data_IF_508397629023
#
_entry.id   IF_508397629023
#
_cell.length_a   1.000
_cell.length_b   1.000
_cell.length_c   1.000
_cell.angle_alpha   90.00
_cell.angle_beta   90.00
_cell.angle_gamma   90.00
#
_symmetry.space_group_name_H-M   'P 1'
#
loop_
_entity.id
_entity.type
_entity.pdbx_description
1 polymer ?
#
# COMPACT_ATOMS: atom_id res chain seq x y z
N UNK A 1 11.95 21.67 53.78
CA UNK A 1 10.39 21.61 54.89
C UNK A 1 10.36 20.55 54.84
N UNK A 2 10.59 19.47 55.05
CA UNK A 2 10.02 17.46 55.37
C UNK A 2 9.06 17.85 56.33
N UNK A 3 7.84 16.37 56.01
CA UNK A 3 8.01 15.47 56.64
C UNK A 3 7.93 14.19 55.44
N UNK A 4 8.53 13.07 55.83
CA UNK A 4 8.72 12.01 56.70
C UNK A 4 7.94 11.72 57.92
N UNK A 5 7.05 10.46 57.33
CA UNK A 5 6.70 9.68 58.45
C UNK A 5 6.80 8.30 58.08
N UNK A 6 7.34 7.47 58.88
CA UNK A 6 7.58 5.60 58.40
C UNK A 6 6.68 5.45 59.39
N UNK A 7 5.60 4.23 58.96
CA UNK A 7 5.16 3.43 60.08
C UNK A 7 5.23 1.63 59.36
N UNK A 8 6.05 1.19 60.73
CA UNK A 8 6.29 -0.18 60.40
C UNK A 8 5.38 -1.15 61.61
N UNK A 9 5.12 -2.33 60.73
CA UNK A 9 4.85 -3.96 61.38
C UNK A 9 3.44 -3.66 62.20
N UNK A 10 3.14 -5.48 62.17
CA UNK A 10 3.86 -6.66 62.49
C UNK A 10 2.78 -7.89 61.84
N UNK A 11 3.94 -9.06 62.27
CA UNK A 11 3.21 -10.01 62.15
C UNK A 11 2.13 -10.70 61.84
N UNK A 12 2.07 -12.22 61.37
CA UNK A 12 1.18 -13.05 61.23
C UNK A 12 1.67 -14.53 61.20
N UNK A 13 2.60 -15.11 61.79
CA UNK A 13 3.22 -16.42 62.31
C UNK A 13 2.10 -17.37 61.60
N UNK A 14 1.97 -18.28 60.81
CA UNK A 14 0.89 -19.40 61.45
C UNK A 14 1.68 -20.98 60.73
N UNK A 15 2.15 -22.32 61.47
CA UNK A 15 2.93 -23.04 61.36
C UNK A 15 1.91 -24.02 61.09
N UNK A 16 1.59 -24.73 60.13
CA UNK A 16 1.40 -26.40 60.12
C UNK A 16 2.22 -27.07 60.08
N UNK A 17 2.40 -28.56 60.40
CA UNK A 17 3.14 -29.58 60.71
C UNK A 17 2.63 -30.71 60.45
N UNK A 18 2.60 -31.72 59.53
CA UNK A 18 2.15 -33.13 59.83
C UNK A 18 1.40 -33.65 58.54
N UNK A 19 1.84 -35.05 57.90
CA UNK A 19 2.50 -36.14 58.40
C UNK A 19 3.19 -36.94 56.95
N UNK A 20 4.52 -37.38 57.41
CA UNK A 20 4.79 -38.13 56.65
C UNK A 20 4.77 -39.83 56.78
N UNK A 21 3.35 -39.91 56.05
CA UNK A 21 2.91 -41.94 55.83
C UNK A 21 4.22 -42.26 55.20
N UNK A 22 5.09 -43.66 55.65
CA UNK A 22 5.82 -44.45 55.45
C UNK A 22 4.94 -45.34 55.14
N UNK A 23 5.23 -45.85 53.63
CA UNK A 23 4.45 -47.27 53.27
C UNK A 23 5.59 -47.70 52.84
N UNK A 24 5.35 -49.44 53.42
CA UNK A 24 6.25 -50.62 53.73
C UNK A 24 6.20 -50.57 52.16
N UNK A 25 7.33 -51.20 51.09
CA UNK A 25 7.62 -51.66 50.26
C UNK A 25 7.42 -53.33 50.63
N UNK A 26 6.63 -54.44 49.81
CA UNK A 26 6.32 -55.19 49.41
C UNK A 26 6.93 -55.55 47.98
N UNK A 27 8.32 -56.30 48.17
CA UNK A 27 8.85 -57.21 46.71
C UNK A 27 8.07 -57.91 45.97
N UNK A 28 7.04 -58.01 44.91
CA UNK A 28 6.49 -59.28 44.29
C UNK A 28 7.76 -59.77 44.14
N UNK A 29 7.68 -60.98 43.88
CA UNK A 29 8.84 -61.92 42.92
C UNK A 29 8.29 -62.07 41.84
N UNK A 30 9.69 -61.55 40.94
CA UNK A 30 9.31 -61.50 39.38
C UNK A 30 8.91 -63.07 39.02
N UNK A 31 7.87 -63.25 38.12
CA UNK A 31 7.78 -64.40 36.82
C UNK A 31 9.12 -64.40 35.94
N UNK A 32 9.35 -65.52 35.49
CA UNK A 32 9.96 -64.92 34.19
C UNK A 32 9.40 -64.63 32.81
N UNK A 33 9.27 -63.71 32.01
CA UNK A 33 8.96 -63.14 30.83
C UNK A 33 8.88 -63.96 29.84
N UNK A 34 7.80 -64.46 29.11
CA UNK A 34 7.05 -64.81 27.67
C UNK A 34 8.56 -64.77 26.98
N UNK A 35 8.78 -65.29 26.10
CA UNK A 35 9.82 -64.40 25.01
C UNK A 35 8.90 -63.74 23.64
N UNK A 36 9.72 -62.86 23.46
CA UNK A 36 8.79 -62.05 22.62
C UNK A 36 8.41 -62.38 21.08
N UNK A 37 7.16 -62.40 20.21
CA UNK A 37 7.02 -62.55 19.43
C UNK A 37 7.99 -62.32 17.85
N UNK A 38 7.81 -63.34 16.90
CA UNK A 38 8.72 -63.05 15.56
C UNK A 38 8.91 -61.50 14.93
N UNK A 39 9.49 -61.26 14.33
CA UNK A 39 9.41 -59.55 14.13
C UNK A 39 8.23 -59.68 12.83
N UNK A 40 7.51 -58.46 12.46
CA UNK A 40 6.80 -58.38 11.29
C UNK A 40 7.53 -58.57 9.89
N UNK A 41 7.12 -59.61 9.50
CA UNK A 41 7.53 -59.73 7.66
C UNK A 41 7.02 -58.67 7.06
N UNK A 42 8.15 -57.78 6.79
CA UNK A 42 7.89 -56.36 5.84
C UNK A 42 6.86 -56.58 4.18
N UNK A 43 5.91 -56.24 4.25
CA UNK A 43 5.34 -56.13 3.07
C UNK A 43 5.77 -55.35 2.49
N UNK A 44 6.03 -55.20 0.58
CA UNK A 44 6.29 -54.69 -0.05
C UNK A 44 5.25 -53.14 0.22
N UNK A 45 5.64 -52.13 0.00
CA UNK A 45 5.11 -50.73 0.04
C UNK A 45 4.45 -49.96 -1.28
N UNK A 46 2.99 -50.54 -1.72
CA UNK A 46 2.36 -49.81 -2.38
C UNK A 46 2.70 -48.88 -3.21
N UNK A 47 2.84 -48.91 -4.41
CA UNK A 47 3.76 -47.53 -5.60
C UNK A 47 2.46 -46.47 -4.34
N UNK A 48 3.09 -45.19 -4.30
CA UNK A 48 2.40 -44.20 -3.51
C UNK A 48 1.85 -43.62 -5.07
N UNK A 49 0.02 -42.97 -5.06
CA UNK A 49 -0.29 -42.51 -5.78
C UNK A 49 -0.12 -41.72 -6.65
N UNK A 50 0.29 -41.59 -7.77
CA UNK A 50 0.75 -39.69 -8.35
C UNK A 50 0.12 -38.38 -7.75
N UNK A 51 0.65 -37.76 -7.84
CA UNK A 51 0.49 -36.40 -7.17
C UNK A 51 -0.97 -35.95 -8.10
N UNK A 52 -2.17 -35.84 -7.62
CA UNK A 52 -3.15 -35.16 -8.34
C UNK A 52 -2.68 -33.37 -8.38
N UNK A 53 -2.53 -33.08 -9.80
CA UNK A 53 -2.95 -31.34 -9.86
C UNK A 53 -4.33 -31.09 -9.02
N UNK A 54 -4.10 -30.56 -7.72
CA UNK A 54 -5.12 -29.70 -7.26
C UNK A 54 -5.68 -28.59 -7.95
N UNK A 55 -6.60 -28.19 -8.18
CA UNK A 55 -7.14 -27.13 -8.83
C UNK A 55 -6.75 -26.07 -8.63
N UNK A 56 -5.79 -25.11 -9.55
CA UNK A 56 -5.86 -23.79 -9.48
C UNK A 56 -6.70 -23.06 -8.89
N UNK A 57 -7.09 -22.99 -7.31
CA UNK A 57 -8.11 -21.70 -7.12
C UNK A 57 -7.28 -20.50 -6.53
N UNK A 58 -7.17 -19.96 -8.03
CA UNK A 58 -6.93 -18.48 -8.05
C UNK A 58 -8.64 -18.05 -7.41
N UNK A 59 -8.54 -17.68 -6.32
CA UNK A 59 -9.58 -16.74 -5.70
C UNK A 59 -10.53 -16.17 -6.87
N UNK A 60 -11.69 -16.57 -6.78
CA UNK A 60 -12.32 -15.76 -7.88
C UNK A 60 -12.20 -14.10 -8.12
N UNK A 61 -11.86 -13.66 -8.44
CA UNK A 61 -11.82 -11.82 -9.14
C UNK A 61 -12.96 -11.22 -9.05
N UNK A 62 -13.41 -11.07 -8.01
CA UNK A 62 -14.82 -10.63 -8.13
C UNK A 62 -14.76 -9.35 -8.59
N UNK A 63 -15.82 -9.07 -9.80
CA UNK A 63 -15.74 -7.77 -10.35
C UNK A 63 -15.83 -6.76 -9.44
N UNK A 64 -15.39 -5.28 -9.55
CA UNK A 64 -15.33 -4.39 -9.05
C UNK A 64 -16.51 -3.84 -9.82
N UNK A 65 -17.88 -3.68 -9.18
CA UNK A 65 -19.10 -3.48 -9.57
C UNK A 65 -19.15 -1.76 -9.80
N UNK A 66 -18.72 -1.09 -8.03
CA UNK A 66 -18.36 0.85 -8.36
C UNK A 66 -17.40 0.75 -7.90
N UNK A 67 -15.80 0.30 -9.05
CA UNK A 67 -15.10 0.90 -8.84
C UNK A 67 -14.00 2.34 -9.38
N UNK A 68 -13.39 2.56 -8.22
CA UNK A 68 -13.36 4.17 -8.53
C UNK A 68 -12.00 4.37 -8.51
N UNK A 69 -11.05 5.16 -8.95
CA UNK A 69 -9.57 4.85 -9.11
C UNK A 69 -9.03 6.02 -8.53
N UNK A 70 -8.10 6.32 -7.50
CA UNK A 70 -6.92 7.30 -7.06
C UNK A 70 -5.87 7.36 -7.34
N UNK A 71 -5.48 8.37 -7.38
CA UNK A 71 -3.60 8.52 -7.70
C UNK A 71 -3.27 9.20 -6.10
N UNK A 72 -2.11 8.47 -5.61
CA UNK A 72 -1.68 9.11 -4.41
C UNK A 72 -0.90 9.83 -4.11
N UNK A 73 -0.12 10.56 -3.21
CA UNK A 73 1.10 11.26 -2.88
C UNK A 73 2.33 10.76 -2.83
N UNK A 74 2.43 9.54 -3.19
CA UNK A 74 3.28 8.44 -3.28
C UNK A 74 3.45 7.83 -4.43
N UNK A 75 2.71 8.69 -5.87
CA UNK A 75 2.66 7.97 -6.93
C UNK A 75 2.05 6.65 -7.03
N UNK A 76 1.66 6.17 -5.91
CA UNK A 76 0.83 4.19 -6.30
C UNK A 76 -0.81 4.86 -6.90
N UNK A 77 -1.22 3.37 -7.87
CA UNK A 77 -2.75 3.70 -7.85
C UNK A 77 -3.46 2.78 -6.58
N UNK A 78 -4.32 3.26 -6.53
CA UNK A 78 -5.27 2.31 -5.86
C UNK A 78 -6.77 3.01 -6.03
N UNK A 79 -7.16 1.08 -6.28
CA UNK A 79 -8.37 1.16 -6.79
C UNK A 79 -9.14 0.46 -6.09
N UNK A 80 -10.29 1.51 -5.66
CA UNK A 80 -11.98 0.79 -4.73
C UNK A 80 -13.10 0.27 -5.08
N UNK A 81 -13.58 -0.49 -4.53
CA UNK A 81 -14.89 -0.98 -4.59
C UNK A 81 -15.95 -1.10 -3.46
N UNK A 82 -17.12 -0.05 -3.62
CA UNK A 82 -17.44 -0.23 -2.03
C UNK A 82 -18.54 -0.51 -2.55
N UNK A 83 -19.03 -1.67 -1.00
CA UNK A 83 -20.15 -2.68 -1.34
C UNK A 83 -20.99 -1.50 -0.02
N UNK A 84 -21.91 -0.47 -0.79
CA UNK A 84 -22.47 -0.01 0.37
C UNK A 84 -23.65 -0.41 1.38
N UNK A 85 -24.45 -1.73 1.07
CA UNK A 85 -25.06 -2.47 1.18
C UNK A 85 -24.86 -3.36 2.35
N UNK A 86 -22.96 -4.01 2.04
CA UNK A 86 -22.16 -4.99 3.02
C UNK A 86 -21.47 -3.95 4.10
N UNK A 87 -21.49 -2.78 3.64
CA UNK A 87 -20.81 -1.93 4.19
C UNK A 87 -18.61 -2.08 4.44
N UNK A 88 -18.48 -2.68 3.24
CA UNK A 88 -17.16 -3.18 2.73
C UNK A 88 -16.50 -2.67 1.77
N UNK A 89 -15.52 -1.77 2.29
CA UNK A 89 -14.76 -1.30 0.92
C UNK A 89 -13.54 -2.41 0.70
N UNK A 90 -13.70 -2.94 -0.14
CA UNK A 90 -12.35 -3.41 -1.48
C UNK A 90 -11.47 -2.64 -1.89
N UNK A 91 -10.18 -2.49 -1.70
CA UNK A 91 -9.23 -1.61 -1.72
C UNK A 91 -7.53 -2.21 -2.62
N UNK A 92 -7.22 -1.91 -4.02
CA UNK A 92 -6.28 -2.54 -4.79
C UNK A 92 -5.40 -1.60 -4.84
N UNK A 93 -4.16 -1.63 -3.87
CA UNK A 93 -2.99 -1.26 -3.79
C UNK A 93 -1.82 -1.63 -4.16
N UNK A 94 -0.62 -1.36 -4.54
CA UNK A 94 0.90 -1.99 -5.00
C UNK A 94 0.61 -3.37 -5.01
N UNK A 95 -0.35 -3.89 -5.76
CA UNK A 95 -0.73 -5.28 -5.91
C UNK A 95 -0.92 -6.05 -4.84
N UNK A 96 -1.48 -5.27 -3.67
CA UNK A 96 -2.18 -5.63 -2.62
C UNK A 96 -3.72 -5.61 -2.46
N UNK A 97 -4.52 -6.48 -2.47
CA UNK A 97 -6.16 -6.17 -2.10
C UNK A 97 -6.53 -6.40 -0.79
N UNK A 98 -6.74 -5.44 -0.49
CA UNK A 98 -7.28 -5.58 1.17
C UNK A 98 -8.54 -4.96 1.31
N UNK A 99 -9.33 -5.72 2.59
CA UNK A 99 -10.68 -5.61 2.55
C UNK A 99 -11.29 -4.38 3.79
N UNK A 100 -11.41 -3.65 3.74
CA UNK A 100 -11.91 -2.77 5.51
C UNK A 100 -13.57 -2.86 5.69
N UNK A 101 -13.93 -2.79 7.28
CA UNK A 101 -14.90 -2.43 7.48
C UNK A 101 -15.40 -1.06 7.25
N UNK A 102 -16.50 -0.57 6.94
CA UNK A 102 -17.07 0.81 7.69
C UNK A 102 -17.60 0.96 9.16
N UNK A 103 -16.99 1.77 9.35
CA UNK A 103 -17.51 2.61 10.69
C UNK A 103 -18.81 3.24 10.59
N UNK A 104 -19.50 2.90 10.53
CA UNK A 104 -21.11 3.42 11.12
C UNK A 104 -21.12 4.73 11.89
N UNK A 105 -21.49 6.12 11.30
CA UNK A 105 -21.75 7.47 12.04
C UNK A 105 -20.59 8.05 11.88
N UNK A 106 -19.93 8.06 10.85
CA UNK A 106 -18.69 8.61 10.71
C UNK A 106 -18.96 9.59 9.41
N UNK A 107 -18.68 10.71 8.93
CA UNK A 107 -18.25 12.14 8.04
C UNK A 107 -16.84 12.61 7.83
N UNK A 108 -16.13 12.08 6.86
CA UNK A 108 -16.66 11.46 5.91
C UNK A 108 -16.65 9.79 6.42
N UNK A 109 -17.04 8.98 5.47
CA UNK A 109 -17.31 7.56 5.48
C UNK A 109 -15.68 6.97 5.62
N UNK A 110 -15.72 6.35 7.18
CA UNK A 110 -14.76 5.34 7.50
C UNK A 110 -14.49 4.30 7.50
N UNK A 111 -13.37 3.42 7.25
CA UNK A 111 -13.09 2.11 6.76
C UNK A 111 -11.89 1.53 7.28
N UNK A 112 -12.11 0.41 8.43
CA UNK A 112 -11.12 -0.37 9.17
C UNK A 112 -10.36 -1.21 8.76
N UNK A 113 -9.47 -1.60 8.87
CA UNK A 113 -8.90 -3.27 8.85
C UNK A 113 -8.21 -2.97 10.01
N UNK A 114 -7.53 -3.72 10.91
CA UNK A 114 -6.99 -3.64 12.37
C UNK A 114 -6.60 -2.84 12.32
N UNK A 115 -5.50 -2.02 12.85
CA UNK A 115 -4.62 -0.74 12.68
C UNK A 115 -4.43 0.13 11.63
N UNK A 116 -5.09 -0.03 10.48
CA UNK A 116 -5.03 0.63 9.42
C UNK A 116 -6.49 1.15 8.94
N UNK A 117 -6.59 2.80 8.49
CA UNK A 117 -7.65 3.22 8.14
C UNK A 117 -7.49 4.16 7.33
N UNK A 118 -8.67 4.00 6.78
CA UNK A 118 -9.34 4.88 5.82
C UNK A 118 -10.50 5.36 5.96
N UNK A 119 -10.15 7.15 5.16
CA UNK A 119 -11.38 8.23 5.01
C UNK A 119 -11.51 8.22 3.59
N UNK A 120 -12.83 8.17 3.23
CA UNK A 120 -13.25 8.26 1.53
C UNK A 120 -14.52 9.20 1.84
N UNK A 121 -13.96 10.27 1.39
CA UNK A 121 -15.08 11.28 1.00
C UNK A 121 -15.76 11.28 -0.53
N UNK A 122 -15.32 10.29 -1.66
CA UNK A 122 -15.85 10.39 -2.64
C UNK A 122 -14.43 10.78 -3.55
N UNK A 123 -13.67 11.89 -3.67
CA UNK A 123 -13.08 12.61 -4.15
C UNK A 123 -11.46 12.37 -3.49
N UNK A 124 -11.38 12.01 -2.29
CA UNK A 124 -10.33 12.08 -1.94
C UNK A 124 -10.52 10.85 -0.61
N UNK A 125 -9.30 10.15 -0.77
CA UNK A 125 -8.85 8.88 -0.12
C UNK A 125 -7.62 9.18 0.97
N UNK A 126 -7.96 9.02 2.15
CA UNK A 126 -6.86 9.62 3.23
C UNK A 126 -6.28 8.14 3.92
N UNK A 127 -5.23 8.12 3.46
CA UNK A 127 -5.05 6.35 4.12
C UNK A 127 -4.23 6.54 6.04
N UNK A 128 -4.02 6.00 7.05
CA UNK A 128 -3.81 6.27 7.96
C UNK A 128 -3.32 4.70 8.38
N UNK A 129 -2.06 4.69 9.31
CA UNK A 129 -1.15 3.93 10.07
C UNK A 129 -1.98 4.60 11.49
N UNK A 130 -2.78 3.37 12.08
CA UNK A 130 -3.52 3.70 13.38
C UNK A 130 -4.87 4.21 13.35
N UNK A 131 -5.90 3.91 14.49
CA UNK A 131 -7.45 4.34 14.24
C UNK A 131 -7.64 5.37 15.59
N UNK A 132 -6.64 6.14 15.90
CA UNK A 132 -6.84 6.96 17.03
C UNK A 132 -7.17 8.00 16.18
N UNK A 133 -7.11 9.41 16.77
CA UNK A 133 -7.18 10.87 16.44
C UNK A 133 -5.75 11.34 16.09
N UNK A 134 -4.36 10.49 16.36
CA UNK A 134 -3.36 10.84 16.09
C UNK A 134 -2.41 10.02 15.43
N UNK A 135 -3.19 9.25 14.52
CA UNK A 135 -3.00 7.96 13.43
C UNK A 135 -1.95 8.86 12.18
N UNK A 136 -0.74 8.08 11.82
CA UNK A 136 -0.20 8.84 11.36
C UNK A 136 -0.56 8.71 9.67
N UNK A 137 -0.41 9.69 8.97
CA UNK A 137 -1.33 10.10 7.87
C UNK A 137 0.24 9.27 7.11
N UNK A 138 -0.06 7.71 6.50
CA UNK A 138 0.82 7.36 5.45
C UNK A 138 0.50 8.02 4.29
N UNK A 139 -0.90 8.32 3.85
CA UNK A 139 -1.04 9.02 1.70
C UNK A 139 -2.19 9.21 1.82
N UNK A 140 -1.96 10.45 0.76
CA UNK A 140 -3.54 11.09 0.49
C UNK A 140 -3.80 10.68 -1.01
N UNK A 141 -4.75 10.04 -1.22
CA UNK A 141 -5.22 9.83 -2.96
C UNK A 141 -5.73 10.53 -3.45
N UNK A 142 -6.34 11.01 -4.51
CA UNK A 142 -7.16 11.85 -5.58
C UNK A 142 -7.94 11.35 -6.44
N UNK A 143 -8.94 11.16 -6.41
CA UNK A 143 -9.96 10.90 -7.30
C UNK A 143 -9.48 10.71 -8.96
N UNK A 144 -9.44 9.80 -9.91
CA UNK A 144 -9.74 10.23 -11.29
C UNK A 144 -10.84 9.70 -11.72
N UNK A 145 -11.30 10.56 -13.14
CA UNK A 145 -12.51 10.38 -13.13
C UNK A 145 -12.10 9.09 -14.62
N UNK A 146 -13.32 8.42 -14.96
CA UNK A 146 -13.15 7.45 -15.81
C UNK A 146 -13.24 7.60 -17.27
N UNK A 147 -13.46 8.97 -17.33
CA UNK A 147 -13.25 9.52 -18.61
C UNK A 147 -12.58 11.06 -18.62
N UNK A 148 -11.69 11.21 -19.61
CA UNK A 148 -10.87 12.51 -20.30
C UNK A 148 -12.18 13.81 -19.88
N UNK A 149 -11.61 14.65 -19.14
CA UNK A 149 -12.15 15.92 -18.85
C UNK A 149 -11.24 17.15 -18.49
N UNK A 150 -11.32 18.33 -19.07
CA UNK A 150 -10.92 19.61 -19.05
C UNK A 150 -10.50 20.00 -17.63
N UNK A 151 -9.68 21.10 -17.09
CA UNK A 151 -9.15 20.88 -16.17
C UNK A 151 -8.66 20.01 -14.79
N UNK A 152 -7.98 18.49 -15.30
CA UNK A 152 -6.91 17.34 -14.89
C UNK A 152 -6.37 16.43 -16.36
N UNK A 153 -5.10 16.62 -15.65
CA UNK A 153 -4.25 15.32 -16.67
C UNK A 153 -3.42 14.43 -15.65
N UNK A 154 -3.91 13.14 -16.24
CA UNK A 154 -3.14 12.06 -15.12
C UNK A 154 -2.55 11.71 -16.14
N UNK A 155 -1.64 10.64 -15.67
CA UNK A 155 -0.67 9.57 -16.01
C UNK A 155 0.03 9.40 -15.50
N UNK A 156 1.77 8.60 -16.26
CA UNK A 156 2.06 7.45 -16.05
C UNK A 156 3.73 8.35 -16.21
N UNK A 157 4.68 7.88 -15.35
CA UNK A 157 5.97 8.31 -15.48
C UNK A 157 6.68 6.70 -15.18
N UNK A 158 7.78 6.50 -16.36
CA UNK A 158 7.96 5.19 -16.93
C UNK A 158 9.01 5.55 -17.29
N UNK A 159 10.23 4.36 -17.04
CA UNK A 159 11.70 4.72 -16.99
C UNK A 159 11.68 2.93 -17.80
N UNK A 160 12.82 3.21 -18.89
CA UNK A 160 13.80 1.96 -19.19
C UNK A 160 14.55 1.00 -18.49
N UNK A 161 15.56 2.04 -17.72
CA UNK A 161 16.25 1.13 -17.04
C UNK A 161 15.68 0.27 -15.74
N UNK A 162 16.51 -0.53 -15.34
CA UNK A 162 15.96 -1.21 -14.37
C UNK A 162 16.54 -1.16 -12.79
N UNK A 163 17.10 0.16 -12.80
CA UNK A 163 17.61 0.55 -11.12
C UNK A 163 16.22 0.97 -10.70
N UNK A 164 16.59 0.47 -9.50
CA UNK A 164 14.98 1.05 -8.25
C UNK A 164 15.20 2.35 -7.86
N UNK A 165 13.88 2.69 -8.20
CA UNK A 165 13.56 4.13 -7.40
C UNK A 165 14.29 4.17 -5.95
N UNK A 166 14.75 5.19 -5.32
CA UNK A 166 15.39 5.37 -3.87
C UNK A 166 14.00 5.12 -3.13
N UNK A 167 13.96 4.89 -2.07
CA UNK A 167 12.68 5.97 -1.10
C UNK A 167 13.05 7.06 -1.15
N UNK A 168 11.81 8.21 -0.89
CA UNK A 168 12.35 9.41 -0.88
C UNK A 168 12.82 9.77 -1.95
N UNK A 169 12.50 9.23 -2.80
CA UNK A 169 12.95 10.52 -4.45
C UNK A 169 11.94 10.94 -4.56
N UNK A 170 11.80 12.33 -5.07
CA UNK A 170 11.06 13.14 -5.14
C UNK A 170 10.49 13.76 -7.02
N UNK A 171 9.74 12.72 -7.23
CA UNK A 171 9.03 13.52 -8.94
C UNK A 171 8.15 14.78 -8.67
N UNK A 172 8.67 15.80 -9.57
CA UNK A 172 7.75 17.01 -10.06
C UNK A 172 7.50 16.68 -11.65
N UNK A 173 5.94 16.74 -11.77
CA UNK A 173 5.52 17.10 -12.94
C UNK A 173 4.93 18.41 -13.88
N UNK A 174 5.52 18.95 -14.52
CA UNK A 174 4.78 20.02 -14.65
C UNK A 174 3.80 20.59 -16.41
N UNK A 175 3.03 20.94 -16.05
CA UNK A 175 2.18 21.57 -17.21
C UNK A 175 2.81 23.24 -17.56
N UNK A 176 3.47 23.24 -18.82
CA UNK A 176 3.84 24.18 -19.02
C UNK A 176 3.48 24.50 -20.67
N UNK A 177 3.29 26.00 -20.57
CA UNK A 177 3.15 26.78 -21.50
C UNK A 177 4.55 26.77 -22.67
N UNK A 178 4.78 26.49 -23.83
CA UNK A 178 5.80 26.40 -24.33
C UNK A 178 5.48 27.52 -26.52
N UNK A 179 4.36 28.13 -26.12
CA UNK A 179 4.00 28.97 -27.09
C UNK A 179 5.45 29.79 -27.85
N UNK A 180 6.16 30.12 -27.50
CA UNK A 180 7.53 30.66 -28.67
C UNK A 180 9.11 29.39 -27.67
N UNK A 181 9.03 28.99 -29.01
CA UNK A 181 10.45 28.46 -28.79
C UNK A 181 11.37 28.78 -28.36
N UNK A 182 11.41 30.51 -28.27
CA UNK A 182 13.00 30.82 -27.79
C UNK A 182 12.61 31.81 -26.58
N UNK A 183 11.28 31.82 -26.03
CA UNK A 183 10.86 31.96 -24.45
C UNK A 183 11.18 31.25 -23.42
N UNK A 184 11.46 31.22 -22.02
CA UNK A 184 11.18 30.70 -21.37
C UNK A 184 9.62 29.47 -20.82
N UNK A 185 10.04 28.91 -20.94
CA UNK A 185 8.51 28.12 -20.93
C UNK A 185 7.36 28.20 -19.48
N UNK A 186 6.87 28.74 -19.69
CA UNK A 186 5.61 28.84 -18.04
C UNK A 186 5.07 27.93 -17.61
N UNK A 187 5.73 27.65 -16.53
CA UNK A 187 4.76 27.01 -15.68
C UNK A 187 3.20 26.95 -15.64
N UNK A 188 1.90 26.75 -15.54
CA UNK A 188 0.71 26.69 -15.56
C UNK A 188 0.52 26.06 -14.48
N UNK A 189 0.68 24.77 -14.06
CA UNK A 189 0.33 23.62 -12.88
C UNK A 189 1.96 23.16 -12.48
N UNK A 190 1.65 22.60 -11.91
CA UNK A 190 2.79 21.80 -11.36
C UNK A 190 2.49 20.70 -9.95
N UNK A 191 2.60 19.09 -9.97
CA UNK A 191 2.51 18.08 -9.15
C UNK A 191 3.65 17.57 -8.57
N UNK A 192 3.69 17.38 -7.30
CA UNK A 192 5.10 16.60 -7.17
C UNK A 192 4.55 15.18 -6.16
N UNK A 193 5.02 14.31 -6.24
CA UNK A 193 4.76 12.97 -5.93
C UNK A 193 6.35 12.42 -4.65
N UNK A 194 6.40 11.60 -3.85
CA UNK A 194 7.70 11.22 -3.19
C UNK A 194 7.94 9.90 -2.93
N UNK A 195 8.44 8.92 -3.76
CA UNK A 195 8.66 7.80 -3.88
C UNK A 195 8.31 6.94 -2.15
N UNK A 196 7.71 5.92 -2.25
CA UNK A 196 7.75 5.65 -0.85
C UNK A 196 8.02 3.99 -1.38
N UNK A 197 9.75 3.81 -2.37
CA UNK A 197 10.30 2.95 -2.71
C UNK A 197 9.11 1.59 -3.73
N UNK A 198 8.25 2.49 -4.12
CA UNK A 198 7.24 1.93 -5.70
C UNK A 198 7.92 2.35 -6.73
N UNK A 199 7.89 0.62 -7.14
CA UNK A 199 8.48 0.35 -9.05
C UNK A 199 7.38 1.50 -9.34
N UNK A 200 8.61 1.94 -10.62
CA UNK A 200 8.14 2.44 -11.98
C UNK A 200 6.15 1.52 -12.54
N UNK A 201 5.48 1.90 -13.29
CA UNK A 201 5.19 3.12 -13.35
C UNK A 201 4.59 3.81 -12.42
N UNK A 202 5.07 5.24 -12.09
CA UNK A 202 4.74 6.21 -11.00
C UNK A 202 3.27 7.23 -11.82
N UNK A 203 2.42 6.89 -10.96
CA UNK A 203 0.89 7.57 -11.39
C UNK A 203 1.03 8.88 -11.15
N UNK A 204 0.53 9.89 -11.61
CA UNK A 204 0.70 11.51 -11.86
C UNK A 204 -1.03 12.09 -11.88
N UNK A 205 -1.20 12.87 -11.20
CA UNK A 205 -2.56 14.11 -11.53
C UNK A 205 -2.12 15.21 -11.47
N UNK A 206 -2.33 16.11 -12.35
CA UNK A 206 -1.79 17.71 -12.30
C UNK A 206 -3.41 18.27 -12.87
N UNK A 207 -4.10 19.37 -11.83
CA UNK A 207 -5.12 19.70 -11.91
C UNK A 207 -4.56 21.18 -11.98
N UNK A 208 -5.44 21.56 -13.26
CA UNK A 208 -4.93 23.23 -13.67
C UNK A 208 -6.18 24.35 -13.94
N UNK A 209 -6.36 25.07 -14.13
CA UNK A 209 -7.17 26.18 -14.31
C UNK A 209 -7.36 26.40 -15.75
N UNK A 210 -8.62 26.01 -16.36
CA UNK A 210 -9.20 25.59 -17.70
C UNK A 210 -9.40 27.35 -18.40
N UNK A 211 -9.58 28.07 -17.64
CA UNK A 211 -9.42 29.34 -17.93
C UNK A 211 -8.09 30.22 -18.43
N UNK A 212 -7.10 29.77 -17.62
CA UNK A 212 -5.77 29.80 -18.03
C UNK A 212 -4.85 28.92 -19.52
N UNK A 213 -5.87 28.18 -19.87
CA UNK A 213 -5.29 27.43 -21.17
C UNK A 213 -6.33 27.49 -22.38
N UNK A 214 -5.56 27.98 -23.29
CA UNK A 214 -6.65 27.84 -24.75
C UNK A 214 -6.37 26.69 -25.24
N UNK A 215 -6.54 25.73 -25.63
CA UNK A 215 -6.37 24.49 -26.87
C UNK A 215 -5.99 25.16 -28.26
N UNK A 216 -4.74 24.86 -28.34
CA UNK A 216 -3.82 25.86 -29.35
C UNK A 216 -2.61 25.12 -29.43
N UNK A 217 -2.69 24.02 -30.54
CA UNK A 217 -2.30 23.68 -31.08
C UNK A 217 -0.76 22.53 -30.25
N UNK A 218 0.64 22.26 -30.78
CA UNK A 218 1.72 22.09 -29.85
C UNK A 218 2.40 22.94 -28.88
N UNK A 219 1.26 23.78 -28.10
CA UNK A 219 2.17 24.54 -27.33
C UNK A 219 2.30 24.21 -25.64
N UNK A 220 1.01 23.47 -25.23
CA UNK A 220 1.43 23.07 -23.69
C UNK A 220 1.67 21.79 -23.47
N UNK A 221 2.87 21.57 -22.89
CA UNK A 221 3.75 20.37 -22.70
C UNK A 221 4.04 20.15 -21.61
N UNK A 222 4.19 18.38 -21.14
CA UNK A 222 4.05 17.90 -19.78
C UNK A 222 5.90 17.72 -19.83
N UNK A 223 6.35 17.83 -18.69
CA UNK A 223 7.91 17.95 -18.20
C UNK A 223 7.80 17.23 -17.13
N UNK A 224 8.68 15.80 -17.05
CA UNK A 224 9.04 15.53 -16.06
C UNK A 224 10.17 14.94 -15.47
N UNK A 225 10.56 15.79 -13.85
CA UNK A 225 11.57 15.35 -13.71
C UNK A 225 11.75 15.06 -12.34
N UNK A 226 12.62 13.68 -12.00
CA UNK A 226 13.33 12.99 -10.62
C UNK A 226 14.48 13.15 -9.71
N UNK A 227 14.54 13.74 -8.72
CA UNK A 227 15.15 14.38 -7.69
C UNK A 227 15.17 13.10 -6.79
N UNK A 228 16.94 12.87 -6.14
CA UNK A 228 17.20 12.24 -5.37
C UNK A 228 16.73 12.54 -3.97
N UNK A 229 17.21 11.60 -2.90
CA UNK A 229 16.77 12.26 -1.47
C UNK A 229 17.93 13.08 -1.18
N UNK A 230 19.40 13.20 -1.77
CA UNK A 230 20.17 13.73 -2.07
C UNK A 230 19.96 15.37 -2.88
N UNK A 231 18.77 15.54 -3.12
CA UNK A 231 18.20 16.85 -4.35
C UNK A 231 18.99 16.88 -5.77
N UNK A 232 19.72 15.90 -5.87
CA UNK A 232 20.25 15.23 -7.30
C UNK A 232 19.00 15.22 -8.17
N UNK A 233 19.00 15.58 -9.53
CA UNK A 233 18.39 15.43 -10.65
C UNK A 233 18.81 13.90 -11.14
N UNK A 234 18.13 12.87 -10.92
CA UNK A 234 18.48 11.59 -11.61
C UNK A 234 17.78 11.07 -12.57
N UNK A 235 16.27 11.48 -12.39
CA UNK A 235 15.36 11.65 -14.50
C UNK A 235 15.06 12.61 -14.76
N UNK A 236 15.06 12.95 -16.20
CA UNK A 236 14.34 14.01 -16.89
C UNK A 236 13.46 13.19 -17.73
N UNK A 237 12.56 13.78 -18.05
CA UNK A 237 12.02 13.55 -19.44
C UNK A 237 12.86 13.94 -20.76
N UNK A 238 13.29 13.26 -21.73
CA UNK A 238 14.00 13.66 -23.24
C UNK A 238 12.81 14.44 -24.12
N UNK A 239 11.95 13.69 -24.35
CA UNK A 239 10.85 13.99 -25.17
C UNK A 239 9.58 14.70 -24.74
N UNK A 240 9.48 15.63 -26.09
CA UNK A 240 8.16 16.50 -25.50
C UNK A 240 7.39 15.71 -25.64
N UNK A 241 6.49 15.95 -24.41
CA UNK A 241 4.75 15.45 -24.60
C UNK A 241 3.96 16.11 -24.97
N UNK A 242 3.24 16.82 -26.30
CA UNK A 242 2.37 17.86 -26.31
C UNK A 242 0.78 16.67 -25.30
N UNK A 243 -0.15 18.34 -24.67
CA UNK A 243 -1.03 17.97 -24.33
C UNK A 243 -1.80 19.27 -24.29
N UNK A 244 -3.60 19.09 -24.73
CA UNK A 244 -4.25 19.76 -24.90
C UNK A 244 -4.02 20.46 -25.82
N UNK A 245 -3.72 19.49 -27.08
CA UNK A 245 -3.94 19.96 -28.89
C UNK A 245 -5.23 20.29 -29.19
N UNK A 246 -6.40 19.15 -28.65
CA UNK A 246 -7.75 19.43 -29.00
C UNK A 246 -8.17 19.86 -27.90
N UNK A 247 -9.57 19.87 -27.86
CA UNK A 247 -10.85 20.36 -27.42
C UNK A 247 -10.86 18.85 -26.34
N UNK A 248 -10.51 17.81 -27.13
CA UNK A 248 -11.19 16.49 -26.37
C UNK A 248 -9.62 16.00 -25.40
N UNK A 249 -9.29 15.78 -24.16
CA UNK A 249 -7.96 15.35 -23.89
C UNK A 249 -7.45 13.95 -23.88
N UNK A 250 -6.41 13.80 -24.42
CA UNK A 250 -6.12 12.77 -24.44
C UNK A 250 -5.70 11.86 -23.31
N UNK A 251 -5.98 11.41 -22.77
CA UNK A 251 -5.75 10.31 -21.26
C UNK A 251 -5.82 9.14 -21.31
N UNK A 252 -5.48 8.38 -20.43
CA UNK A 252 -4.31 8.93 -19.17
C UNK A 252 -2.69 9.30 -20.81
N UNK A 253 -1.84 9.85 -20.28
CA UNK A 253 -0.57 10.11 -20.42
C UNK A 253 0.63 9.21 -20.15
N UNK A 254 1.62 8.76 -21.17
CA UNK A 254 2.51 8.62 -21.16
C UNK A 254 4.47 9.46 -20.95
N UNK A 255 4.67 9.69 -19.90
CA UNK A 255 5.46 10.13 -19.67
C UNK A 255 6.81 9.30 -19.59
N UNK A 256 7.66 9.00 -20.72
CA UNK A 256 9.43 8.52 -20.73
C UNK A 256 10.38 9.48 -20.22
N UNK A 257 10.92 8.59 -19.16
CA UNK A 257 11.93 9.26 -18.61
C UNK A 257 13.39 8.44 -18.51
N UNK A 258 14.30 9.60 -18.79
CA UNK A 258 15.89 9.04 -18.94
C UNK A 258 16.62 9.54 -17.71
N UNK A 259 17.63 8.66 -17.84
CA UNK A 259 18.90 9.39 -16.41
C UNK A 259 19.79 10.55 -16.84
N UNK A 260 19.29 11.14 -16.07
CA UNK A 260 20.10 12.78 -16.24
C UNK A 260 21.59 12.92 -16.13
N UNK A 261 22.22 13.24 -17.07
CA UNK A 261 23.60 13.23 -17.18
C UNK A 261 24.44 11.48 -18.12
N UNK A 262 24.07 10.78 -18.63
CA UNK A 262 24.33 9.65 -19.25
C UNK A 262 23.45 9.91 -20.88
N UNK A 263 24.33 10.20 -22.10
CA UNK A 263 23.49 10.18 -23.36
C UNK A 263 24.30 8.76 -23.49
#
# INVERSE_FOLDING_TARGET
MKPVFAIAAPLALALLAGCASSSVAQTPVAEPAPPPPPPPVAQPAAPAPAPVPGPTQQAPVLPLNNAVSYICDDGQKATTDWDRAAGVLRVIRGGETLVLQEQVGYKPPRFVLGASRLDLDGETATIYRGVTRNAERVATCHAIPDAPRNGLIWGTLTKLDRMALVPGTKARVLLVDAARADAPATEIASTSLVTSGNQVPLNFRIAYDVDRVTPRGQTYRLQARIEGPDGKLQYITDTATFVLETAEPQQPVELMLVRAGGQ
#
